data_IF_873415603374
#
_entry.id   IF_873415603374
#
_cell.length_a   1.000
_cell.length_b   1.000
_cell.length_c   1.000
_cell.angle_alpha   90.00
_cell.angle_beta   90.00
_cell.angle_gamma   90.00
#
_symmetry.space_group_name_H-M   'P 1'
#
loop_
_entity.id
_entity.type
_entity.pdbx_description
1 polymer ?
#
# COMPACT_ATOMS: atom_id res chain seq x y z
N UNK A 1 13.20 -18.09 -7.92
CA UNK A 1 12.83 -17.82 -9.33
C UNK A 1 12.68 -16.56 -9.23
N UNK A 2 13.22 -15.56 -10.55
CA UNK A 2 12.80 -14.22 -10.26
C UNK A 2 11.59 -14.16 -10.99
N UNK A 3 10.98 -12.86 -10.51
CA UNK A 3 9.83 -12.75 -11.22
C UNK A 3 9.63 -10.91 -11.58
N UNK A 4 9.48 -10.98 -12.63
CA UNK A 4 9.19 -9.46 -12.97
C UNK A 4 7.58 -9.07 -13.23
N UNK A 5 7.41 -8.10 -12.53
CA UNK A 5 6.31 -7.17 -13.03
C UNK A 5 5.84 -6.57 -13.58
N UNK A 6 5.59 -5.52 -14.37
CA UNK A 6 5.28 -3.56 -14.60
C UNK A 6 4.27 -3.36 -13.32
N UNK A 7 5.16 -2.09 -13.26
CA UNK A 7 4.48 -1.19 -12.10
C UNK A 7 2.74 -0.82 -12.26
N UNK A 8 2.90 -1.13 -13.90
CA UNK A 8 1.21 -0.84 -13.94
C UNK A 8 0.23 -2.06 -13.86
N UNK A 9 1.12 -3.14 -14.03
CA UNK A 9 0.60 -4.53 -13.45
C UNK A 9 -0.28 -4.55 -11.84
N UNK A 10 0.35 -3.66 -10.76
CA UNK A 10 0.23 -3.56 -9.42
C UNK A 10 -0.91 -2.84 -9.16
N UNK A 11 -1.04 -1.92 -10.02
CA UNK A 11 -2.57 -0.93 -9.85
C UNK A 11 -3.69 -1.87 -9.41
N UNK A 12 -4.60 -1.55 -8.51
CA UNK A 12 -5.66 -2.34 -7.86
C UNK A 12 -5.35 -3.84 -7.22
N UNK A 13 -3.96 -4.19 -7.56
CA UNK A 13 -3.80 -5.08 -6.76
C UNK A 13 -4.22 -4.95 -4.94
N UNK A 14 -4.65 -5.96 -4.39
CA UNK A 14 -4.82 -5.78 -3.30
C UNK A 14 -3.55 -5.83 -2.14
N UNK A 15 -3.68 -5.25 -0.79
CA UNK A 15 -2.49 -4.77 0.00
C UNK A 15 -2.82 -5.61 1.22
N UNK A 16 -2.41 -6.44 1.93
CA UNK A 16 -2.25 -7.50 2.68
C UNK A 16 -1.14 -7.23 3.83
N UNK A 17 -1.57 -7.26 4.69
CA UNK A 17 -0.39 -6.96 5.82
C UNK A 17 0.27 -8.48 6.24
N UNK A 18 1.55 -8.63 6.64
CA UNK A 18 1.80 -9.73 7.37
C UNK A 18 1.08 -10.18 8.41
N UNK A 19 0.51 -10.12 8.86
CA UNK A 19 -0.35 -10.69 9.78
C UNK A 19 -1.81 -11.09 8.91
N UNK A 20 -2.00 -11.01 7.54
CA UNK A 20 -3.28 -11.51 7.51
C UNK A 20 -4.03 -10.39 6.92
N UNK A 21 -4.34 -9.38 7.36
CA UNK A 21 -4.89 -8.15 7.43
C UNK A 21 -5.35 -7.34 5.98
N UNK A 22 -6.58 -7.52 5.49
CA UNK A 22 -6.45 -6.84 4.09
C UNK A 22 -6.13 -5.05 4.52
N UNK A 23 -5.26 -4.63 3.74
CA UNK A 23 -4.88 -3.44 4.16
C UNK A 23 -5.92 -2.17 3.16
N UNK A 24 -6.04 -2.45 2.18
CA UNK A 24 -6.46 -1.57 0.91
C UNK A 24 -5.79 -1.73 -0.56
N UNK A 25 -6.26 -1.42 -1.36
CA UNK A 25 -5.66 -1.86 -2.75
C UNK A 25 -4.37 -0.72 -3.54
N UNK A 26 -3.82 -0.82 -4.17
CA UNK A 26 -2.82 -0.08 -4.20
C UNK A 26 -3.37 0.74 -5.41
N UNK A 27 -3.18 2.05 -5.40
CA UNK A 27 -3.53 3.24 -6.12
C UNK A 27 -2.24 3.47 -6.65
N UNK A 28 -1.21 4.02 -6.59
CA UNK A 28 0.19 4.33 -7.33
C UNK A 28 1.19 4.83 -6.88
N UNK A 29 2.12 4.46 -7.63
CA UNK A 29 3.20 4.61 -7.25
C UNK A 29 4.07 5.71 -7.04
N UNK A 30 4.83 6.03 -6.58
CA UNK A 30 5.46 7.02 -5.92
C UNK A 30 7.12 7.03 -6.21
N UNK A 31 7.72 7.96 -7.05
CA UNK A 31 8.90 8.04 -8.01
C UNK A 31 9.57 8.97 -7.22
N UNK A 32 10.59 8.33 -6.79
CA UNK A 32 12.03 9.46 -6.66
C UNK A 32 13.25 9.08 -6.76
N UNK A 33 14.04 10.45 -6.81
CA UNK A 33 15.44 9.76 -7.39
C UNK A 33 15.41 8.82 -8.53
N UNK A 34 14.91 8.78 -9.45
CA UNK A 34 14.75 7.90 -10.65
C UNK A 34 14.29 6.18 -10.05
N UNK A 35 14.04 6.12 -8.78
CA UNK A 35 13.02 5.03 -8.50
C UNK A 35 11.98 4.97 -7.85
N UNK A 36 11.67 3.88 -7.47
CA UNK A 36 10.43 3.54 -6.78
C UNK A 36 10.49 3.51 -5.10
N UNK A 37 9.93 4.33 -4.91
CA UNK A 37 9.98 5.36 -3.04
C UNK A 37 9.04 4.51 -2.00
N UNK A 38 8.03 4.67 -2.69
CA UNK A 38 6.60 4.15 -2.11
C UNK A 38 5.62 3.72 -3.03
N UNK A 39 4.68 3.67 -2.35
CA UNK A 39 3.12 3.33 -3.04
C UNK A 39 1.95 3.65 -1.97
N UNK A 40 0.76 4.05 -2.88
CA UNK A 40 -0.19 5.16 -2.65
C UNK A 40 -1.05 3.81 -2.50
N UNK A 41 -1.46 3.61 -1.03
CA UNK A 41 -2.84 2.38 -1.07
C UNK A 41 -3.99 3.38 -0.85
N UNK A 42 -4.98 2.98 -1.49
CA UNK A 42 -6.20 3.80 -1.13
C UNK A 42 -7.06 2.52 -0.10
N UNK A 43 -7.94 3.63 0.88
CA UNK A 43 -9.41 2.83 1.32
C UNK A 43 -9.93 2.34 0.58
N UNK A 44 -10.34 0.67 0.85
CA UNK A 44 -11.58 0.36 -0.12
C UNK A 44 -12.59 -0.15 1.41
N UNK A 45 -13.97 -0.53 0.59
CA UNK A 45 -14.00 -1.60 1.54
C UNK A 45 -13.85 -2.00 2.00
N UNK A 46 -14.25 -2.60 3.82
CA UNK A 46 -13.79 -3.99 4.09
C UNK A 46 -12.88 -3.66 4.53
N UNK A 47 -11.63 -2.92 3.66
CA UNK A 47 -10.23 -2.66 3.88
C UNK A 47 -9.82 -2.38 5.76
N UNK A 48 -8.45 -2.56 6.45
CA UNK A 48 -8.34 -1.77 7.25
C UNK A 48 -8.31 -0.38 7.42
N UNK A 49 -7.51 0.18 6.06
CA UNK A 49 -7.74 1.60 5.83
C UNK A 49 -9.15 2.41 6.10
N UNK A 50 -9.68 1.44 5.72
CA UNK A 50 -11.29 2.17 5.54
C UNK A 50 -11.78 2.62 7.06
N UNK A 51 -11.13 1.07 7.90
CA UNK A 51 -11.77 1.38 8.88
C UNK A 51 -11.14 2.73 9.96
N UNK A 52 -9.95 2.86 9.83
CA UNK A 52 -8.89 3.56 10.92
C UNK A 52 -9.32 5.00 10.14
N UNK A 53 -9.44 5.11 8.83
CA UNK A 53 -9.25 6.33 8.40
C UNK A 53 -10.54 6.70 7.29
N UNK A 54 -11.24 5.93 7.31
CA UNK A 54 -12.24 6.62 6.44
C UNK A 54 -12.52 6.09 4.87
N UNK A 55 -12.98 6.19 4.16
CA UNK A 55 -13.73 5.70 3.07
C UNK A 55 -12.25 6.32 1.80
N UNK A 56 -12.58 7.35 2.58
CA UNK A 56 -11.90 8.66 0.80
C UNK A 56 -10.79 8.52 1.02
N UNK A 57 -9.56 7.55 2.13
CA UNK A 57 -8.53 7.93 2.42
C UNK A 57 -7.45 7.01 1.86
N UNK A 58 -6.43 7.18 1.84
CA UNK A 58 -5.41 6.72 1.82
C UNK A 58 -3.80 6.98 2.52
N UNK A 59 -3.01 6.20 2.43
CA UNK A 59 -1.72 6.47 3.10
C UNK A 59 -0.42 6.26 2.08
N UNK A 60 0.93 6.54 2.46
CA UNK A 60 1.70 6.01 1.51
C UNK A 60 2.90 5.20 2.03
N UNK A 61 3.03 4.10 1.54
CA UNK A 61 3.26 3.50 2.36
C UNK A 61 5.25 3.25 1.39
N UNK A 62 6.40 3.72 2.17
CA UNK A 62 7.59 3.13 2.07
C UNK A 62 7.70 1.86 1.12
N UNK A 63 8.43 2.03 -0.12
CA UNK A 63 9.27 0.39 -0.65
C UNK A 63 9.63 -0.60 -0.02
N UNK A 64 10.03 0.25 1.10
CA UNK A 64 11.09 -0.44 2.04
C UNK A 64 10.49 -1.72 2.60
N UNK A 65 8.93 -1.01 3.14
CA UNK A 65 8.19 -1.69 4.08
C UNK A 65 7.40 -2.93 3.39
N UNK A 66 7.47 -3.12 1.68
CA UNK A 66 6.71 -4.12 1.10
C UNK A 66 7.42 -5.22 1.45
N UNK A 67 7.10 -5.97 1.11
CA UNK A 67 7.65 -7.77 1.03
C UNK A 67 7.61 -8.93 0.43
N UNK A 68 6.43 -8.65 -0.06
CA UNK A 68 6.47 -9.51 -1.36
C UNK A 68 5.27 -8.61 -2.30
N UNK A 69 5.89 -8.58 -3.72
CA UNK A 69 4.78 -8.44 -4.70
C UNK A 69 4.41 -9.73 -6.00
N UNK A 70 3.38 -9.50 -5.59
CA UNK A 70 2.68 -11.35 -6.60
C UNK A 70 1.56 -10.80 -7.13
N UNK A 71 0.66 -12.04 -6.88
CA UNK A 71 -0.97 -11.55 -7.16
C UNK A 71 -1.36 -10.60 -6.26
N UNK A 72 -0.51 -10.66 -4.77
CA UNK A 72 -1.06 -9.73 -3.97
C UNK A 72 -0.31 -8.84 -3.41
N UNK A 73 -0.14 -7.76 -2.85
CA UNK A 73 1.13 -6.97 -1.81
C UNK A 73 1.49 -7.32 -0.38
N UNK A 74 2.02 -7.61 -0.19
CA UNK A 74 2.58 -8.10 1.16
C UNK A 74 3.29 -6.96 1.68
N UNK A 75 2.65 -6.21 2.74
CA UNK A 75 3.69 -5.42 3.35
C UNK A 75 3.80 -5.12 4.75
N UNK A 76 4.79 -5.18 5.51
CA UNK A 76 5.10 -4.91 6.87
C UNK A 76 3.93 -4.39 7.85
N UNK A 77 3.35 -5.39 9.05
CA UNK A 77 2.08 -4.48 9.62
C UNK A 77 2.70 -3.15 10.58
N UNK A 78 3.84 -2.87 10.75
CA UNK A 78 4.19 -2.04 11.17
C UNK A 78 4.23 -0.94 10.11
N UNK A 79 3.72 -1.37 8.95
CA UNK A 79 3.36 0.24 8.37
C UNK A 79 1.91 0.40 8.60
N UNK A 80 1.22 -0.27 8.88
CA UNK A 80 0.16 0.25 9.19
C UNK A 80 0.05 1.94 10.29
N UNK A 81 -0.90 2.80 9.98
CA UNK A 81 -1.15 3.65 10.60
C UNK A 81 -2.01 3.11 11.47
N UNK A 82 -1.42 4.09 12.59
CA UNK A 82 -2.53 3.46 14.33
C UNK A 82 -3.56 4.85 14.31
N UNK A 83 -4.96 4.57 14.10
CA UNK A 83 -5.75 5.69 13.99
C UNK A 83 -5.52 7.06 13.49
N UNK A 84 -5.62 8.14 13.68
CA UNK A 84 -5.71 9.26 13.41
C UNK A 84 -4.71 9.57 12.70
N UNK A 85 -3.17 8.61 12.49
CA UNK A 85 -2.33 9.05 11.76
C UNK A 85 -2.34 9.22 9.97
N UNK A 86 -2.69 10.25 9.31
CA UNK A 86 -2.94 9.95 8.27
C UNK A 86 -2.21 10.81 7.25
N UNK A 87 -1.57 10.29 5.97
CA UNK A 87 -0.76 10.64 5.47
C UNK A 87 -1.29 11.00 3.60
N UNK A 88 -1.86 12.11 3.36
CA UNK A 88 -2.68 12.25 2.36
C UNK A 88 -1.74 12.17 1.01
N UNK A 89 -0.57 11.89 0.74
CA UNK A 89 0.42 12.25 0.16
C UNK A 89 0.23 12.72 -0.52
N UNK A 90 -0.02 14.28 -0.28
CA UNK A 90 0.66 15.53 -0.59
C UNK A 90 1.51 15.86 0.31
N UNK A 91 2.12 16.44 0.10
CA UNK A 91 3.29 16.79 0.48
C UNK A 91 3.87 16.11 0.21
#
# INVERSE_FOLDING_TARGET
MLKMKKVTETYELKVFTDAGDYFGDIEDSIVHNNRVSGWKIRATKNSYLSRVLGSAKGVIVPHQMVKAIGDIFVISKSAAPTGGTVEEGEQ
#
